data_IF_914563604065
#
_entry.id   IF_914563604065
#
_cell.length_a   1.000
_cell.length_b   1.000
_cell.length_c   1.000
_cell.angle_alpha   90.00
_cell.angle_beta   90.00
_cell.angle_gamma   90.00
#
_symmetry.space_group_name_H-M   'P 1'
#
loop_
_entity.id
_entity.type
_entity.pdbx_description
1 polymer ?
#
# COMPACT_ATOMS: atom_id res chain seq x y z
N UNK A 1 -21.11 -7.51 -1.10
CA UNK A 1 -22.18 -8.19 -0.29
C UNK A 1 -22.95 -6.67 -0.04
N UNK A 2 -23.93 -6.29 0.15
CA UNK A 2 -24.72 -4.91 0.32
C UNK A 2 -24.58 -4.86 1.67
N UNK A 3 -25.15 -3.70 1.97
CA UNK A 3 -25.07 -3.15 3.17
C UNK A 3 -25.78 -4.08 4.17
N UNK A 4 -26.91 -4.40 3.74
CA UNK A 4 -27.66 -4.97 4.39
C UNK A 4 -27.36 -7.13 4.86
N UNK A 5 -26.50 -7.10 4.26
CA UNK A 5 -26.25 -8.23 4.00
C UNK A 5 -25.09 -8.44 5.03
N UNK A 6 -24.44 -7.15 4.95
CA UNK A 6 -23.25 -7.24 6.19
C UNK A 6 -24.04 -7.26 7.84
N UNK A 7 -24.84 -6.44 8.13
CA UNK A 7 -25.69 -6.38 9.51
C UNK A 7 -26.02 -7.57 9.25
N UNK A 8 -26.76 -8.22 8.67
CA UNK A 8 -27.50 -10.03 8.70
C UNK A 8 -26.58 -10.85 9.50
N UNK A 9 -24.98 -10.79 8.66
CA UNK A 9 -24.16 -11.11 9.16
C UNK A 9 -23.61 -11.14 10.27
N UNK A 10 -23.48 -9.86 10.42
CA UNK A 10 -22.63 -9.83 11.83
C UNK A 10 -23.62 -9.77 13.08
N UNK A 11 -24.77 -9.62 13.09
CA UNK A 11 -25.73 -9.50 13.89
C UNK A 11 -26.40 -11.34 13.87
N UNK A 12 -25.95 -12.14 13.66
CA UNK A 12 -26.46 -13.48 13.78
C UNK A 12 -27.37 -13.73 14.97
N UNK A 13 -26.74 -13.50 16.11
CA UNK A 13 -27.96 -13.58 17.08
C UNK A 13 -28.51 -12.14 18.02
N UNK A 14 -29.99 -12.43 17.97
CA UNK A 14 -31.03 -11.33 18.55
C UNK A 14 -30.94 -11.52 19.96
N UNK A 15 -30.53 -12.01 20.94
CA UNK A 15 -30.76 -12.87 22.39
C UNK A 15 -30.24 -11.09 22.84
N UNK A 16 -30.70 -10.45 23.04
CA UNK A 16 -30.52 -9.08 24.24
C UNK A 16 -30.69 -9.35 25.28
N UNK A 17 -29.80 -9.93 25.90
CA UNK A 17 -29.72 -9.93 27.49
C UNK A 17 -29.13 -8.70 28.18
N UNK A 18 -28.81 -8.29 29.33
CA UNK A 18 -28.51 -7.38 29.99
C UNK A 18 -27.44 -7.05 29.75
N UNK A 19 -25.96 -7.92 29.43
CA UNK A 19 -24.94 -7.92 29.03
C UNK A 19 -24.18 -7.55 27.57
N UNK A 20 -25.71 -7.71 26.58
CA UNK A 20 -25.37 -7.38 25.34
C UNK A 20 -24.45 -6.45 24.68
N UNK A 21 -25.20 -5.06 25.52
CA UNK A 21 -24.35 -4.14 25.07
C UNK A 21 -23.09 -3.73 25.43
N UNK A 22 -22.67 -4.33 26.63
CA UNK A 22 -21.36 -4.84 27.63
C UNK A 22 -20.68 -5.31 26.38
N UNK A 23 -20.71 -6.65 25.61
CA UNK A 23 -19.87 -7.64 24.73
C UNK A 23 -20.45 -6.85 23.90
N UNK A 24 -21.07 -6.00 23.10
CA UNK A 24 -21.48 -5.09 21.68
C UNK A 24 -20.17 -3.99 21.86
N UNK A 25 -20.22 -3.47 22.80
CA UNK A 25 -18.94 -2.21 22.93
C UNK A 25 -17.85 -2.93 23.32
N UNK A 26 -17.22 -4.35 23.87
CA UNK A 26 -15.70 -4.87 24.27
C UNK A 26 -15.47 -5.33 22.37
N UNK A 27 -16.40 -5.49 21.96
CA UNK A 27 -16.10 -6.19 20.83
C UNK A 27 -15.86 -5.24 19.40
N UNK A 28 -16.79 -3.91 19.77
CA UNK A 28 -16.16 -2.70 19.13
C UNK A 28 -14.62 -2.26 19.75
N UNK A 29 -14.49 -2.12 20.92
CA UNK A 29 -12.84 -1.44 21.11
C UNK A 29 -12.25 -2.37 20.76
N UNK A 30 -11.82 -4.01 20.49
CA UNK A 30 -11.28 -5.02 20.47
C UNK A 30 -11.03 -4.81 19.00
N UNK A 31 -12.15 -4.46 17.98
CA UNK A 31 -12.13 -4.03 16.62
C UNK A 31 -11.34 -3.17 16.29
N UNK A 32 -11.63 -2.03 16.62
CA UNK A 32 -10.96 -0.50 16.21
C UNK A 32 -9.43 -1.08 16.69
N UNK A 33 -9.00 -1.42 18.04
CA UNK A 33 -8.19 -1.71 18.39
C UNK A 33 -7.17 -2.51 17.35
N UNK A 34 -7.60 -3.29 16.92
CA UNK A 34 -7.17 -4.36 15.53
C UNK A 34 -7.13 -3.63 13.99
N UNK A 35 -7.60 -2.43 14.20
CA UNK A 35 -7.80 -1.24 12.77
C UNK A 35 -6.54 -0.38 12.70
N UNK A 36 -6.86 -0.12 14.05
CA UNK A 36 -5.12 0.92 14.16
C UNK A 36 -3.99 0.09 14.35
N UNK A 37 -3.90 -1.15 14.56
CA UNK A 37 -2.80 -1.63 14.36
C UNK A 37 -2.35 -1.98 13.11
N UNK A 38 -3.50 -2.00 12.27
CA UNK A 38 -3.09 -2.24 10.59
C UNK A 38 -2.61 -1.07 9.91
N UNK A 39 -2.94 -0.07 10.18
CA UNK A 39 -2.62 1.27 10.03
C UNK A 39 -1.08 1.43 10.77
N UNK A 40 -0.68 1.11 11.67
CA UNK A 40 0.90 1.15 12.04
C UNK A 40 1.54 0.29 11.16
N UNK A 41 0.76 -1.21 11.02
CA UNK A 41 1.51 -1.76 10.43
C UNK A 41 1.92 -1.46 8.66
N UNK A 42 1.21 -0.51 7.89
CA UNK A 42 0.89 -0.19 6.81
C UNK A 42 1.87 0.92 6.83
N UNK A 43 2.20 2.03 8.14
CA UNK A 43 3.58 2.93 8.11
C UNK A 43 4.70 2.43 7.91
N UNK A 44 5.17 1.46 9.01
CA UNK A 44 6.20 0.69 9.56
C UNK A 44 6.61 -0.21 7.91
N UNK A 45 5.69 -0.61 7.26
CA UNK A 45 5.89 -1.36 5.59
C UNK A 45 6.51 -0.12 4.91
N UNK A 46 5.69 1.20 4.99
CA UNK A 46 6.01 2.08 4.06
C UNK A 46 7.65 2.57 4.31
N UNK A 47 7.39 2.69 5.86
CA UNK A 47 9.14 3.41 6.42
C UNK A 47 10.26 2.07 5.63
N UNK A 48 10.10 0.98 5.81
CA UNK A 48 11.03 0.22 5.55
C UNK A 48 11.32 -0.24 3.89
N UNK A 49 10.36 -0.06 3.18
CA UNK A 49 10.57 0.34 1.46
C UNK A 49 10.90 1.68 1.26
N UNK A 50 10.76 2.14 1.38
CA UNK A 50 11.56 3.42 1.56
C UNK A 50 13.59 3.66 1.75
N UNK A 51 13.46 3.33 3.18
CA UNK A 51 15.07 3.11 3.60
C UNK A 51 15.39 2.11 2.73
N UNK A 52 14.87 0.74 1.76
CA UNK A 52 15.16 -0.32 1.68
C UNK A 52 15.70 0.18 0.10
N UNK A 53 14.79 0.74 -0.91
CA UNK A 53 15.07 1.61 -1.90
C UNK A 53 16.18 2.80 -2.06
N UNK A 54 15.93 3.44 -1.03
CA UNK A 54 17.16 4.89 -1.35
C UNK A 54 18.68 4.12 -0.70
N UNK A 55 18.71 3.32 -0.03
CA UNK A 55 20.07 2.40 0.69
C UNK A 55 20.19 1.21 -0.82
N UNK A 56 19.43 1.15 -1.30
CA UNK A 56 19.85 0.70 -2.87
C UNK A 56 20.21 1.43 -3.80
N UNK A 57 19.50 2.50 -4.40
CA UNK A 57 19.79 3.15 -5.36
C UNK A 57 21.37 4.02 -4.71
N UNK A 58 21.33 3.87 -3.16
CA UNK A 58 22.81 4.62 -3.06
C UNK A 58 23.95 3.73 -3.26
N UNK A 59 23.80 2.40 -3.02
CA UNK A 59 24.89 1.00 -2.96
C UNK A 59 24.83 0.96 -4.81
N UNK A 60 23.58 1.29 -5.80
CA UNK A 60 23.97 1.28 -7.05
C UNK A 60 25.23 2.05 -7.40
N UNK A 61 24.62 3.49 -7.32
CA UNK A 61 25.40 4.62 -7.39
C UNK A 61 27.06 4.25 -6.84
N UNK A 62 27.02 3.88 -6.41
CA UNK A 62 28.34 3.60 -5.68
C UNK A 62 29.02 2.81 -6.11
N UNK A 63 28.74 1.30 -6.97
CA UNK A 63 29.19 0.26 -7.12
C UNK A 63 29.60 0.98 -8.79
N UNK A 64 28.77 1.56 -9.49
CA UNK A 64 28.87 2.52 -10.41
C UNK A 64 29.68 3.30 -11.19
N UNK A 65 30.00 4.22 -9.78
CA UNK A 65 31.24 4.65 -9.55
C UNK A 65 32.59 4.29 -9.38
N UNK A 66 32.69 3.20 -8.74
CA UNK A 66 33.91 2.76 -8.34
C UNK A 66 34.49 1.49 -9.25
N UNK A 67 33.50 1.13 -9.75
CA UNK A 67 33.84 -0.17 -10.99
C UNK A 67 33.59 -0.21 -12.57
N UNK A 68 33.27 0.97 -12.85
CA UNK A 68 32.81 1.35 -13.83
C UNK A 68 32.24 -0.05 -14.88
N UNK A 69 32.28 -0.42 -15.81
CA UNK A 69 32.05 -1.20 -17.12
C UNK A 69 31.69 -2.64 -16.48
N UNK A 70 32.91 -2.84 -16.05
CA UNK A 70 33.15 -4.24 -15.23
C UNK A 70 31.96 -4.86 -14.28
N UNK A 71 30.74 -3.71 -13.72
CA UNK A 71 30.05 -4.50 -13.11
C UNK A 71 28.40 -4.02 -13.58
N UNK A 72 28.45 -4.09 -15.00
CA UNK A 72 27.17 -3.78 -15.68
C UNK A 72 26.06 -4.46 -15.55
N UNK A 73 26.54 -5.48 -16.00
CA UNK A 73 25.75 -6.68 -15.94
C UNK A 73 25.24 -7.03 -14.41
N UNK A 74 25.61 -6.85 -13.50
CA UNK A 74 24.90 -6.79 -12.04
C UNK A 74 24.52 -6.21 -11.79
N UNK A 75 24.66 -4.86 -12.32
CA UNK A 75 23.69 -3.36 -11.80
C UNK A 75 22.55 -3.59 -12.49
N UNK A 76 22.56 -4.00 -13.98
CA UNK A 76 21.31 -4.15 -14.39
C UNK A 76 20.42 -4.92 -14.01
N UNK A 77 20.73 -6.07 -13.62
CA UNK A 77 20.32 -7.23 -12.68
C UNK A 77 19.32 -6.48 -11.44
N UNK A 78 20.62 -5.98 -10.67
CA UNK A 78 19.96 -5.39 -9.05
C UNK A 78 18.65 -4.13 -9.70
N UNK A 79 19.12 -3.23 -10.66
CA UNK A 79 18.00 -2.38 -10.98
C UNK A 79 16.39 -3.27 -11.52
N UNK A 80 16.65 -4.31 -11.76
CA UNK A 80 15.19 -4.79 -12.22
C UNK A 80 14.64 -5.66 -10.80
N UNK A 81 16.11 -6.13 -10.42
CA UNK A 81 15.12 -6.32 -8.68
C UNK A 81 15.04 -5.38 -8.15
N UNK A 82 15.00 -4.24 -7.58
CA UNK A 82 14.80 -3.12 -7.07
C UNK A 82 13.59 -2.99 -8.05
N UNK A 83 13.36 -3.04 -8.94
CA UNK A 83 11.68 -2.63 -9.97
C UNK A 83 10.93 -3.68 -9.09
N UNK A 84 11.08 -4.97 -9.11
CA UNK A 84 10.41 -5.97 -8.54
C UNK A 84 10.33 -5.86 -7.14
N UNK A 85 10.91 -5.16 -6.54
CA UNK A 85 10.70 -4.56 -4.67
C UNK A 85 9.93 -3.50 -5.03
N UNK A 86 10.03 -3.06 -5.36
CA UNK A 86 8.60 -1.32 -6.02
C UNK A 86 7.75 -2.26 -6.34
N UNK A 87 7.45 -2.97 -7.13
CA UNK A 87 5.97 -3.56 -7.34
C UNK A 87 5.39 -4.26 -6.41
N UNK A 88 6.18 -4.80 -5.29
CA UNK A 88 5.80 -5.44 -3.98
C UNK A 88 5.48 -4.79 -3.35
N UNK A 89 5.87 -3.48 -3.06
CA UNK A 89 5.53 -2.69 -2.19
C UNK A 89 4.36 -2.24 -2.66
N UNK A 90 4.15 -1.72 -3.83
CA UNK A 90 2.65 -0.91 -4.23
C UNK A 90 1.76 -2.15 -4.05
N UNK A 91 1.99 -3.44 -4.04
CA UNK A 91 0.70 -4.41 -3.83
C UNK A 91 0.88 -4.40 -2.95
N UNK A 92 1.52 -4.71 -1.58
CA UNK A 92 1.58 -4.50 -0.48
C UNK A 92 0.93 -3.00 0.34
N UNK A 93 1.09 -1.99 -0.06
CA UNK A 93 0.10 -0.87 -0.01
C UNK A 93 -1.60 -0.76 -0.24
N UNK A 94 -1.77 -1.38 -1.56
CA UNK A 94 -3.00 -1.46 -2.19
C UNK A 94 -3.94 -2.54 -1.34
N UNK A 95 -2.91 -3.80 -0.77
CA UNK A 95 -3.89 -4.76 0.30
C UNK A 95 -4.27 -4.09 1.34
N UNK A 96 -3.25 -3.46 1.77
CA UNK A 96 -3.58 -2.57 3.37
C UNK A 96 -4.82 -1.76 2.99
N UNK A 97 -4.94 -0.38 1.93
CA UNK A 97 -5.79 0.04 1.59
C UNK A 97 -7.64 -0.80 1.53
N UNK A 98 -7.02 -2.19 0.83
CA UNK A 98 -8.45 -2.60 0.44
C UNK A 98 -9.20 -3.05 1.98
N UNK A 99 -7.98 -4.12 2.66
CA UNK A 99 -8.46 -4.25 4.05
C UNK A 99 -8.98 -3.54 5.13
N UNK A 100 -8.24 -1.85 4.99
CA UNK A 100 -9.03 -1.11 5.90
C UNK A 100 -10.05 -0.85 5.37
N UNK A 101 -10.58 -0.56 4.30
CA UNK A 101 -11.86 -0.08 3.56
C UNK A 101 -12.57 -1.50 3.98
N UNK A 102 -12.81 -2.85 3.91
CA UNK A 102 -13.48 -3.59 4.97
C UNK A 102 -13.63 -3.40 6.17
N UNK A 103 -12.25 -2.99 6.73
CA UNK A 103 -12.52 -2.66 8.42
C UNK A 103 -13.50 -1.53 8.53
N UNK A 104 -13.63 -0.87 8.00
CA UNK A 104 -14.47 0.33 8.14
C UNK A 104 -15.98 0.33 7.97
N UNK A 105 -16.39 -0.17 6.67
CA UNK A 105 -17.48 -1.15 6.66
C UNK A 105 -18.29 -1.97 7.39
N UNK A 106 -17.16 -3.13 8.19
CA UNK A 106 -17.98 -3.30 9.82
C UNK A 106 -18.12 -2.45 10.74
N UNK A 107 -17.05 -1.76 11.41
CA UNK A 107 -17.28 -0.93 11.98
C UNK A 107 -18.40 -0.03 12.40
N UNK A 108 -18.49 0.90 10.89
CA UNK A 108 -19.84 1.47 10.63
C UNK A 108 -20.90 0.48 10.67
N UNK A 109 -21.33 -0.97 10.76
CA UNK A 109 -22.24 -1.34 10.65
C UNK A 109 -22.31 -2.05 12.50
N UNK A 110 -21.16 -2.02 12.75
CA UNK A 110 -21.33 -2.10 14.38
C UNK A 110 -21.97 -0.81 14.63
N UNK A 111 -21.24 0.28 14.39
CA UNK A 111 -22.04 2.09 15.38
C UNK A 111 -23.62 1.63 14.75
N UNK A 112 -23.98 0.91 13.93
CA UNK A 112 -25.80 1.05 13.90
C UNK A 112 -26.34 0.46 14.98
N UNK A 113 -26.07 -0.37 15.82
CA UNK A 113 -26.30 -0.43 17.03
C UNK A 113 -25.71 -0.08 18.24
N UNK A 114 -24.96 0.84 18.25
CA UNK A 114 -24.56 1.91 19.41
C UNK A 114 -24.96 2.92 18.93
N UNK A 115 -24.98 3.51 20.91
CA UNK A 115 -25.26 5.22 20.88
C UNK A 115 -24.74 6.25 20.04
N UNK A 116 -23.36 5.69 19.52
CA UNK A 116 -23.07 6.82 19.31
C UNK A 116 -21.94 6.14 18.07
N UNK A 117 -22.04 6.62 16.65
CA UNK A 117 -21.64 6.40 15.18
C UNK A 117 -20.04 7.19 14.96
N UNK A 118 -19.12 6.85 15.99
CA UNK A 118 -18.36 7.93 15.82
C UNK A 118 -17.39 7.96 14.41
N UNK A 119 -16.97 6.56 13.74
CA UNK A 119 -16.09 6.97 12.37
C UNK A 119 -17.00 7.28 11.38
N UNK A 120 -18.71 6.79 11.38
CA UNK A 120 -19.66 7.23 10.24
C UNK A 120 -20.03 8.53 10.44
N UNK A 121 -20.20 8.93 11.40
CA UNK A 121 -19.63 10.48 11.68
C UNK A 121 -18.63 11.06 11.14
N UNK A 122 -17.33 10.76 11.78
CA UNK A 122 -16.22 11.12 10.91
C UNK A 122 -16.17 11.51 9.48
N UNK A 123 -16.43 10.04 8.60
CA UNK A 123 -15.97 10.11 7.46
C UNK A 123 -17.17 10.94 6.78
N UNK A 124 -18.50 11.29 6.81
CA UNK A 124 -19.43 12.38 6.81
C UNK A 124 -19.05 13.80 6.77
N UNK A 125 -17.96 13.87 7.83
CA UNK A 125 -17.57 15.17 7.91
C UNK A 125 -16.34 15.21 7.08
N UNK A 126 -15.35 13.86 6.80
CA UNK A 126 -15.29 13.76 5.85
C UNK A 126 -15.69 13.79 4.53
N UNK A 127 -16.65 14.04 4.09
CA UNK A 127 -17.48 14.39 2.46
C UNK A 127 -17.18 12.69 2.10
N UNK A 128 -17.76 11.66 2.75
CA UNK A 128 -17.21 10.25 2.58
C UNK A 128 -16.56 9.59 0.98
N UNK A 129 -15.15 10.44 0.70
CA UNK A 129 -14.17 10.30 -0.20
C UNK A 129 -15.03 10.81 -1.43
N UNK A 130 -15.68 11.03 -1.37
CA UNK A 130 -16.58 12.23 -2.84
C UNK A 130 -16.04 13.47 -2.90
N UNK A 131 -15.75 14.42 -1.69
CA UNK A 131 -15.42 15.59 -1.70
C UNK A 131 -14.00 15.45 -1.49
N UNK A 132 -12.74 15.57 -2.43
CA UNK A 132 -11.32 15.84 -2.44
C UNK A 132 -11.38 16.90 -1.93
N UNK A 133 -11.92 18.41 -1.84
CA UNK A 133 -11.51 19.35 -1.17
C UNK A 133 -11.38 19.41 0.08
N UNK A 134 -11.97 18.72 0.68
CA UNK A 134 -12.48 18.06 2.43
C UNK A 134 -11.03 17.47 2.86
N UNK A 135 -10.79 15.79 2.21
CA UNK A 135 -10.36 15.16 2.22
C UNK A 135 -9.40 14.48 1.30
N UNK A 136 -8.35 14.46 1.51
CA UNK A 136 -6.93 13.12 0.26
C UNK A 136 -6.71 12.22 1.08
N UNK A 137 -6.94 11.14 0.85
CA UNK A 137 -6.48 9.84 1.48
C UNK A 137 -5.44 9.51 1.14
N UNK A 138 -4.41 9.43 2.44
CA UNK A 138 -3.02 9.66 2.75
C UNK A 138 -2.37 8.18 1.35
N UNK A 139 -3.36 7.71 1.19
CA UNK A 139 -3.31 5.87 0.24
C UNK A 139 -2.81 6.44 -1.15
N UNK A 140 -3.72 7.12 -1.44
CA UNK A 140 -3.07 8.10 -2.98
C UNK A 140 -1.53 8.40 -3.15
N UNK A 141 -1.06 8.82 -1.78
CA UNK A 141 0.22 9.37 -2.16
C UNK A 141 1.22 8.39 -1.70
N UNK A 142 1.05 7.55 -0.71
CA UNK A 142 2.18 6.27 -0.70
C UNK A 142 1.70 5.70 -1.83
N UNK A 143 0.50 4.81 -2.70
CA UNK A 143 0.48 4.41 -3.99
C UNK A 143 1.66 4.98 -4.67
N UNK A 144 1.78 6.13 -5.29
CA UNK A 144 2.50 6.73 -6.12
C UNK A 144 4.16 6.76 -5.79
N UNK A 145 4.41 6.82 -4.74
CA UNK A 145 6.11 6.56 -4.20
C UNK A 145 7.08 5.37 -4.84
N UNK A 146 6.20 3.95 -5.16
CA UNK A 146 6.88 3.27 -5.53
C UNK A 146 6.84 3.56 -6.95
N UNK A 147 6.24 4.22 -7.68
CA UNK A 147 5.88 4.34 -9.47
C UNK A 147 7.68 5.54 -9.05
N UNK A 148 7.73 6.32 -8.47
CA UNK A 148 8.99 6.93 -8.54
C UNK A 148 10.26 6.32 -8.67
N UNK A 149 10.14 5.58 -7.56
CA UNK A 149 10.99 4.47 -7.58
C UNK A 149 11.45 3.61 -8.64
N UNK A 150 10.30 3.31 -8.97
CA UNK A 150 10.27 2.36 -10.70
C UNK A 150 10.85 3.45 -11.76
N UNK A 151 9.96 4.64 -11.91
CA UNK A 151 10.89 5.43 -13.13
C UNK A 151 12.35 5.64 -13.20
N UNK A 152 12.98 6.12 -11.83
CA UNK A 152 14.05 6.36 -11.38
C UNK A 152 14.90 4.99 -11.87
N UNK A 153 14.73 3.87 -11.49
CA UNK A 153 15.27 2.24 -11.80
C UNK A 153 14.84 2.48 -13.55
N UNK A 154 14.44 2.76 -14.15
CA UNK A 154 14.13 2.46 -15.79
C UNK A 154 15.09 3.39 -16.36
N UNK A 155 14.85 4.54 -15.58
CA UNK A 155 16.02 5.60 -16.18
C UNK A 155 17.38 5.61 -16.01
N UNK A 156 18.23 4.66 -15.29
CA UNK A 156 19.32 4.42 -14.87
C UNK A 156 19.37 3.27 -15.53
N UNK A 157 18.15 2.33 -15.46
CA UNK A 157 18.30 1.20 -16.77
C UNK A 157 18.77 1.47 -17.77
N UNK A 158 18.04 2.18 -18.13
CA UNK A 158 18.29 2.65 -19.96
C UNK A 158 19.47 3.62 -20.14
N UNK A 159 20.08 4.57 -19.36
CA UNK A 159 21.19 5.16 -19.00
C UNK A 159 22.41 4.35 -19.13
N UNK A 160 22.59 2.88 -18.94
CA UNK A 160 23.90 1.64 -18.37
C UNK A 160 23.62 0.51 -19.31
N UNK A 161 22.49 0.65 -19.81
CA UNK A 161 22.66 -0.76 -21.16
C UNK A 161 23.50 -0.02 -22.50
N UNK A 162 24.29 -1.44 -22.70
CA UNK A 162 25.26 -1.14 -24.11
C UNK A 162 24.31 -0.73 -25.40
N UNK A 163 24.59 0.40 -26.08
CA UNK A 163 23.43 0.10 -26.66
C UNK A 163 24.17 -0.02 -28.56
N UNK A 164 25.57 0.23 -28.03
CA UNK A 164 26.18 -0.28 -29.08
C UNK A 164 26.44 -1.93 -29.65
N UNK A 165 26.52 -2.57 -28.62
CA UNK A 165 26.49 -4.22 -28.75
C UNK A 165 25.01 -4.40 -28.56
N UNK A 166 23.81 -3.74 -28.57
CA UNK A 166 22.44 -3.74 -28.52
C UNK A 166 22.43 -3.44 -30.97
N UNK A 167 22.51 -2.51 -31.07
CA UNK A 167 23.17 -2.03 -32.17
C UNK A 167 22.99 -3.35 -33.54
N UNK A 168 24.49 -3.93 -33.03
CA UNK A 168 25.18 -4.64 -33.60
C UNK A 168 24.44 -6.16 -33.87
N UNK A 169 24.02 -6.40 -32.53
CA UNK A 169 23.35 -7.87 -32.34
C UNK A 169 21.73 -7.71 -33.04
N UNK A 170 21.30 -6.71 -33.62
CA UNK A 170 19.69 -6.53 -33.72
C UNK A 170 20.56 -5.88 -35.23
N UNK A 171 21.61 -5.40 -35.74
CA UNK A 171 21.74 -5.47 -37.65
C UNK A 171 22.01 -6.61 -38.12
N UNK A 172 22.75 -7.62 -37.02
CA UNK A 172 22.76 -9.43 -37.75
C UNK A 172 21.45 -10.25 -37.42
N UNK A 173 20.74 -9.53 -36.92
CA UNK A 173 19.28 -10.54 -36.72
C UNK A 173 18.57 -9.77 -38.31
N UNK A 174 18.63 -9.11 -38.32
CA UNK A 174 17.41 -8.63 -39.54
C UNK A 174 18.33 -8.13 -41.17
N UNK A 175 19.61 -8.76 -41.42
CA UNK A 175 20.33 -9.01 -42.69
C UNK A 175 20.67 -9.99 -42.83
#
# INVERSE_FOLDING_TARGET
MEEKDITKKLFSDSSEDDTYTEHLLEQYKLYINSHEKVSDRRQKTNEFFLGLNTALLAALGFIVGKFGDSSVVLVLFALIAGMIICYFWYRIIYSYKGLNTGKFTVIHAIESRLPLSLYDTEWDVLGRGEDKEKYWPFSHIEIKIPWVFIILYIVIFIALLPWENIKEYLSFIFN
#
